data_IF_951258459351
#
_entry.id   IF_951258459351
#
_cell.length_a   1.000
_cell.length_b   1.000
_cell.length_c   1.000
_cell.angle_alpha   90.00
_cell.angle_beta   90.00
_cell.angle_gamma   90.00
#
_symmetry.space_group_name_H-M   'P 1'
#
loop_
_entity.id
_entity.type
_entity.pdbx_description
1 polymer ?
#
# COMPACT_ATOMS: atom_id res chain seq x y z
N UNK A 1 -24.10 -3.36 -1.45
CA UNK A 1 -24.27 -2.47 -2.15
C UNK A 1 -23.18 -2.96 -3.18
N UNK A 2 -23.65 -2.85 -4.75
CA UNK A 2 -22.85 -3.10 -5.76
C UNK A 2 -22.03 -1.48 -5.64
N UNK A 3 -20.88 -1.52 -5.82
CA UNK A 3 -19.90 -0.49 -6.23
C UNK A 3 -20.69 0.40 -7.28
N UNK A 4 -20.42 1.80 -7.54
CA UNK A 4 -20.82 1.99 -9.31
C UNK A 4 -19.84 1.87 -9.81
N UNK A 5 -19.89 1.46 -11.10
CA UNK A 5 -18.87 1.77 -12.33
C UNK A 5 -18.04 3.43 -11.27
N UNK A 6 -16.18 3.13 -11.99
CA UNK A 6 -15.62 3.83 -11.74
C UNK A 6 -16.39 5.50 -12.96
N UNK A 7 -16.04 6.50 -11.96
CA UNK A 7 -16.95 7.91 -12.66
C UNK A 7 -16.04 8.58 -14.05
N UNK A 8 -14.39 8.40 -13.85
CA UNK A 8 -13.70 8.47 -14.45
C UNK A 8 -12.91 7.25 -15.43
N UNK A 9 -12.95 6.40 -15.59
CA UNK A 9 -12.54 5.29 -16.17
C UNK A 9 -13.72 4.50 -17.22
N UNK A 10 -13.83 4.93 -18.18
CA UNK A 10 -13.98 4.27 -19.28
C UNK A 10 -13.88 3.72 -20.03
N UNK A 11 -14.21 2.89 -21.18
CA UNK A 11 -13.16 2.26 -22.45
C UNK A 11 -11.87 2.90 -22.66
N UNK A 12 -12.11 4.47 -23.35
CA UNK A 12 -11.08 5.34 -23.54
C UNK A 12 -9.97 5.14 -22.57
N UNK A 13 -10.01 5.25 -21.56
CA UNK A 13 -8.69 5.01 -20.58
C UNK A 13 -8.30 3.82 -20.05
N UNK A 14 -8.83 3.08 -20.96
CA UNK A 14 -7.83 1.48 -21.05
C UNK A 14 -6.60 1.80 -22.07
N UNK A 15 -7.04 2.80 -22.99
CA UNK A 15 -5.70 2.97 -23.26
C UNK A 15 -5.24 3.69 -23.04
N UNK A 16 -5.18 4.91 -21.91
CA UNK A 16 -4.08 5.81 -21.18
C UNK A 16 -3.70 5.22 -19.86
N UNK A 17 -4.16 4.40 -19.46
CA UNK A 17 -3.28 3.28 -18.18
C UNK A 17 -2.28 3.17 -18.66
N UNK A 18 -1.51 3.54 -17.27
CA UNK A 18 -0.04 3.46 -17.61
C UNK A 18 0.33 1.93 -17.61
N UNK A 19 -0.52 0.98 -17.07
CA UNK A 19 -0.03 -0.59 -17.13
C UNK A 19 -1.71 -1.11 -16.93
N UNK A 20 -2.32 -2.19 -18.10
CA UNK A 20 -3.06 -2.83 -17.91
C UNK A 20 -2.94 -4.10 -16.88
N UNK A 21 -3.38 -4.37 -16.40
CA UNK A 21 -3.12 -5.56 -15.15
C UNK A 21 -3.57 -7.08 -15.09
N UNK A 22 -4.88 -6.57 -15.60
CA UNK A 22 -5.64 -7.76 -15.61
C UNK A 22 -5.65 -9.08 -16.58
N UNK A 23 -5.06 -8.60 -18.40
CA UNK A 23 -5.17 -9.69 -18.81
C UNK A 23 -3.47 -9.88 -18.78
N UNK A 24 -2.12 -9.63 -18.10
CA UNK A 24 -1.62 -9.78 -17.39
C UNK A 24 -1.10 -11.17 -16.14
N UNK A 25 -2.37 -11.28 -15.48
CA UNK A 25 -2.69 -11.93 -14.25
C UNK A 25 -2.43 -11.34 -13.03
N UNK A 26 -1.82 -9.80 -12.75
CA UNK A 26 -1.61 -9.40 -11.79
C UNK A 26 -3.09 -8.42 -11.20
N UNK A 27 -3.88 -9.18 -10.86
CA UNK A 27 -5.35 -9.28 -10.51
C UNK A 27 -4.97 -8.87 -9.00
N UNK A 28 -6.17 -7.72 -8.70
CA UNK A 28 -6.50 -6.78 -7.42
C UNK A 28 -4.73 -6.65 -6.59
N UNK A 29 -4.29 -5.36 -7.31
CA UNK A 29 -3.02 -5.15 -6.73
C UNK A 29 -3.10 -4.43 -5.91
N UNK A 30 -2.20 -4.50 -4.60
CA UNK A 30 -2.53 -3.85 -2.96
C UNK A 30 -1.37 -2.67 -3.35
N UNK A 31 -0.35 -3.36 -3.58
CA UNK A 31 1.46 -2.22 -3.36
C UNK A 31 1.65 -2.42 -4.59
N UNK A 32 3.14 -1.36 -4.53
CA UNK A 32 4.07 -1.41 -6.02
C UNK A 32 4.92 -0.97 -5.48
N UNK A 33 6.53 -0.93 -6.46
CA UNK A 33 7.47 -0.24 -5.59
C UNK A 33 8.50 0.01 -7.29
N UNK A 34 9.04 1.10 -7.29
CA UNK A 34 10.17 1.14 -9.10
C UNK A 34 11.60 0.22 -8.22
N UNK A 35 12.38 -0.35 -9.11
CA UNK A 35 13.55 -0.47 -9.22
C UNK A 35 14.64 0.77 -9.69
N UNK A 36 15.67 0.21 -9.92
CA UNK A 36 16.87 1.14 -10.54
C UNK A 36 16.55 1.24 -11.97
N UNK A 37 16.08 0.39 -12.50
CA UNK A 37 15.82 0.62 -13.87
C UNK A 37 14.55 1.03 -14.23
N UNK A 38 13.74 1.48 -13.60
CA UNK A 38 12.60 1.77 -13.87
C UNK A 38 11.29 1.27 -13.89
N UNK A 39 11.84 -0.36 -13.52
CA UNK A 39 10.65 -1.81 -13.99
C UNK A 39 9.91 -1.22 -12.56
N UNK A 40 8.68 -1.70 -12.70
CA UNK A 40 7.62 -1.80 -11.95
C UNK A 40 7.22 -3.32 -11.18
N UNK A 41 7.55 -3.11 -9.81
CA UNK A 41 7.28 -4.43 -9.08
C UNK A 41 5.74 -4.10 -8.55
N UNK A 42 5.05 -5.19 -8.81
CA UNK A 42 3.02 -5.50 -8.13
C UNK A 42 3.31 -6.18 -7.36
N UNK A 43 2.66 -6.16 -6.41
CA UNK A 43 1.89 -7.03 -5.43
C UNK A 43 0.79 -6.91 -5.42
N UNK A 44 -0.15 -8.34 -5.80
CA UNK A 44 -1.31 -8.29 -6.15
C UNK A 44 -1.78 -9.70 -5.62
N UNK A 45 -3.21 -9.84 -5.50
CA UNK A 45 -3.38 -11.37 -5.18
C UNK A 45 -3.64 -12.67 -6.21
N UNK A 46 -3.47 -11.66 -7.41
CA UNK A 46 -2.73 -12.63 -8.49
C UNK A 46 -0.85 -13.04 -8.73
N UNK A 47 -0.18 -12.46 -7.54
CA UNK A 47 1.32 -13.05 -7.63
C UNK A 47 1.74 -11.59 -7.35
N UNK A 48 3.44 -11.98 -7.26
CA UNK A 48 4.23 -10.89 -7.83
C UNK A 48 4.78 -10.83 -9.37
N UNK A 49 5.12 -9.37 -9.56
CA UNK A 49 4.86 -9.10 -11.38
C UNK A 49 5.96 -7.77 -11.15
N UNK A 50 7.25 -8.30 -12.44
CA UNK A 50 7.95 -7.25 -12.49
C UNK A 50 7.42 -6.68 -13.86
N UNK A 51 7.07 -5.72 -14.12
CA UNK A 51 6.92 -4.68 -15.53
C UNK A 51 7.83 -4.05 -15.95
N UNK A 52 8.25 -4.15 -17.32
CA UNK A 52 9.53 -2.92 -17.85
C UNK A 52 8.47 -1.81 -17.51
N UNK A 53 9.59 -0.66 -17.57
CA UNK A 53 9.33 0.70 -17.49
C UNK A 53 8.19 1.19 -18.49
N UNK A 54 7.65 0.75 -19.37
CA UNK A 54 6.88 1.20 -20.12
C UNK A 54 4.94 0.44 -19.48
N UNK A 55 5.75 -0.59 -18.68
CA UNK A 55 4.27 -1.39 -18.16
C UNK A 55 3.62 -2.19 -19.32
N UNK A 56 4.10 -2.42 -20.37
CA UNK A 56 3.72 -3.32 -21.62
C UNK A 56 4.21 -4.52 -21.40
N UNK A 57 5.37 -4.99 -20.82
CA UNK A 57 5.78 -6.12 -21.02
C UNK A 57 6.15 -6.56 -19.59
N UNK A 58 5.53 -8.21 -19.19
CA UNK A 58 6.30 -9.02 -17.72
C UNK A 58 7.63 -9.22 -18.13
N UNK A 59 8.53 -8.79 -16.97
CA UNK A 59 9.97 -9.61 -16.92
C UNK A 59 10.14 -10.71 -16.17
N UNK A 60 9.51 -10.54 -15.02
CA UNK A 60 9.29 -11.50 -14.16
C UNK A 60 8.36 -12.04 -13.57
N UNK A 61 7.68 -12.76 -13.18
CA UNK A 61 6.55 -13.49 -12.66
C UNK A 61 6.74 -14.18 -11.73
N UNK A 62 5.59 -14.90 -10.41
CA UNK A 62 5.52 -15.23 -9.76
C UNK A 62 3.63 -15.75 -9.56
N UNK A 63 2.98 -16.15 -10.80
CA UNK A 63 1.87 -16.49 -10.25
C UNK A 63 1.35 -16.53 -9.32
N UNK A 64 0.09 -16.95 -8.57
CA UNK A 64 -0.72 -16.95 -7.90
C UNK A 64 -2.13 -17.65 -8.67
N UNK A 65 -2.42 -18.91 -8.91
CA UNK A 65 -3.41 -19.03 -9.53
C UNK A 65 -4.64 -19.26 -8.92
N UNK A 66 -4.62 -18.91 -7.65
CA UNK A 66 -6.30 -18.99 -6.85
C UNK A 66 -5.93 -17.49 -6.13
N UNK A 67 -6.30 -16.22 -7.10
CA UNK A 67 -6.24 -15.29 -5.99
C UNK A 67 -7.41 -14.88 -5.14
N UNK A 68 -8.63 -15.74 -4.88
CA UNK A 68 -9.69 -15.57 -4.28
C UNK A 68 -8.98 -16.43 -3.03
N UNK A 69 -8.31 -16.93 -2.73
CA UNK A 69 -7.41 -17.65 -1.51
C UNK A 69 -6.36 -16.61 -0.68
N UNK A 70 -6.00 -15.85 -1.19
CA UNK A 70 -5.22 -15.05 -0.57
C UNK A 70 -5.78 -13.92 -0.45
N UNK A 71 -5.06 -12.84 1.03
CA UNK A 71 -5.24 -12.25 1.60
C UNK A 71 -5.43 -10.65 1.52
N UNK A 72 -5.97 -10.12 1.31
CA UNK A 72 -5.79 -8.12 0.90
C UNK A 72 -4.41 -7.78 1.98
N UNK A 73 -3.68 -7.16 1.13
CA UNK A 73 -2.66 -6.31 1.51
C UNK A 73 -1.34 -6.87 1.05
N UNK A 74 -0.77 -7.92 -0.11
CA UNK A 74 0.10 -8.03 -0.64
C UNK A 74 1.23 -7.06 -0.77
N UNK A 75 2.38 -7.41 -0.44
CA UNK A 75 3.25 -6.14 -0.48
C UNK A 75 4.76 -6.37 -1.09
N UNK A 76 5.26 -5.43 -1.30
CA UNK A 76 6.62 -4.99 -2.35
C UNK A 76 7.09 -4.07 -2.30
N UNK A 77 8.71 -4.35 -1.58
CA UNK A 77 9.61 -2.99 -1.38
C UNK A 77 10.61 -3.33 -2.54
N UNK A 78 10.94 -2.34 -3.10
CA UNK A 78 12.12 -2.74 -3.65
C UNK A 78 13.32 -1.56 -3.08
N UNK A 79 14.48 -2.07 -2.08
CA UNK A 79 15.56 -1.65 -1.35
C UNK A 79 16.60 -1.96 -1.86
N UNK A 80 17.54 -1.07 -2.47
CA UNK A 80 18.97 -1.09 -3.35
C UNK A 80 18.91 -2.16 -4.54
N UNK A 81 19.80 -2.95 -4.08
CA UNK A 81 18.88 -4.01 -5.58
C UNK A 81 18.20 -5.42 -4.95
N UNK A 82 17.74 -5.42 -3.72
CA UNK A 82 16.81 -6.84 -3.33
C UNK A 82 15.29 -5.98 -3.17
N UNK A 83 14.24 -7.10 -3.54
CA UNK A 83 12.70 -6.79 -3.59
C UNK A 83 12.47 -7.71 -2.63
N UNK A 84 11.59 -7.05 -1.32
CA UNK A 84 11.11 -7.88 -0.33
C UNK A 84 9.45 -7.79 -0.53
N UNK A 85 9.35 -9.25 -0.57
CA UNK A 85 7.38 -9.10 -1.27
C UNK A 85 6.92 -10.10 0.17
N UNK A 86 5.56 -9.70 0.43
CA UNK A 86 4.89 -10.58 1.53
C UNK A 86 3.34 -10.71 0.95
N UNK A 87 3.03 -11.79 0.84
CA UNK A 87 1.97 -12.54 0.86
C UNK A 87 1.39 -13.26 1.79
N UNK A 88 0.04 -13.48 2.15
CA UNK A 88 -0.67 -14.49 3.17
C UNK A 88 -1.69 -14.93 2.48
N UNK A 89 -1.81 -16.89 2.23
CA UNK A 89 -3.32 -17.26 2.11
C UNK A 89 -4.42 -17.07 3.33
N UNK A 90 -5.25 -16.98 3.37
CA UNK A 90 -6.25 -16.30 3.88
C UNK A 90 -7.02 -17.07 5.15
N UNK A 91 -6.75 -18.56 4.23
CA UNK A 91 -7.15 -19.64 5.54
C UNK A 91 -6.19 -19.98 6.35
N UNK A 92 -5.14 -20.31 5.98
CA UNK A 92 -3.81 -20.55 6.95
C UNK A 92 -3.32 -19.15 7.90
N UNK A 93 -3.90 -18.09 7.73
CA UNK A 93 -3.21 -16.78 8.54
C UNK A 93 -1.76 -17.07 8.54
N UNK A 94 -1.27 -17.21 7.20
CA UNK A 94 0.24 -17.97 7.62
C UNK A 94 1.02 -16.61 6.43
N UNK A 95 2.04 -15.44 6.41
CA UNK A 95 2.66 -14.87 5.39
C UNK A 95 3.44 -15.25 5.14
N UNK A 96 3.71 -15.60 3.91
CA UNK A 96 5.28 -15.64 3.00
C UNK A 96 5.86 -14.69 3.37
N UNK A 97 6.71 -14.39 3.49
CA UNK A 97 8.03 -13.01 3.51
C UNK A 97 8.80 -13.73 3.03
N UNK A 98 9.33 -12.81 1.67
CA UNK A 98 10.74 -13.25 0.44
C UNK A 98 11.47 -11.87 0.47
N UNK A 99 13.05 -12.29 0.14
CA UNK A 99 14.16 -11.28 -0.31
C UNK A 99 14.28 -11.76 -1.36
N UNK A 100 14.45 -11.66 -2.47
CA UNK A 100 14.56 -11.53 -4.06
C UNK A 100 15.54 -10.62 -4.42
N UNK A 101 15.95 -11.15 -5.46
CA UNK A 101 16.87 -10.00 -6.37
C UNK A 101 15.95 -9.56 -7.35
N UNK A 102 16.67 -8.52 -8.16
CA UNK A 102 15.66 -8.01 -9.33
C UNK A 102 15.42 -8.60 -10.18
N UNK A 103 16.24 -10.01 -10.30
CA UNK A 103 15.71 -10.79 -11.20
C UNK A 103 14.59 -11.84 -10.96
N UNK A 104 14.14 -11.88 -9.72
CA UNK A 104 13.11 -12.33 -9.08
C UNK A 104 13.52 -13.57 -8.50
N UNK A 105 15.22 -14.34 -8.39
CA UNK A 105 15.37 -15.16 -7.83
C UNK A 105 15.10 -14.88 -6.41
N UNK A 106 14.94 -16.25 -5.47
CA UNK A 106 14.47 -15.94 -3.87
C UNK A 106 16.17 -16.09 -3.18
N UNK A 107 16.68 -15.02 -2.24
CA UNK A 107 17.46 -15.35 -1.57
C UNK A 107 17.33 -15.59 -0.10
N UNK A 108 16.02 -15.29 0.27
CA UNK A 108 15.83 -15.71 1.41
C UNK A 108 14.33 -15.73 1.44
N UNK A 109 13.68 -16.87 1.99
CA UNK A 109 12.45 -17.24 2.49
C UNK A 109 11.77 -17.61 4.19
N UNK A 110 10.75 -16.71 4.18
CA UNK A 110 10.16 -17.70 5.84
C UNK A 110 8.75 -17.40 5.56
N UNK A 111 8.31 -17.92 7.00
CA UNK A 111 7.04 -18.02 6.87
C UNK A 111 6.36 -16.79 8.61
N UNK A 112 5.70 -16.35 8.53
CA UNK A 112 5.31 -15.25 9.42
C UNK A 112 4.36 -15.53 9.68
N UNK A 113 3.52 -15.77 11.30
CA UNK A 113 2.27 -16.33 11.93
C UNK A 113 1.54 -14.59 11.55
N UNK A 114 0.14 -15.40 11.27
CA UNK A 114 -1.06 -13.86 10.44
C UNK A 114 -0.65 -13.22 9.86
N UNK A 115 -2.16 -12.79 9.14
CA UNK A 115 -2.27 -11.99 7.54
C UNK A 115 -1.20 -10.71 7.58
N UNK A 116 -0.52 -10.33 6.92
CA UNK A 116 0.30 -9.19 6.96
C UNK A 116 -0.69 -7.99 6.42
N UNK A 117 -0.77 -6.80 7.19
CA UNK A 117 -1.39 -5.49 6.37
C UNK A 117 -0.48 -4.55 6.17
N UNK A 118 0.74 -4.25 6.51
CA UNK A 118 1.76 -3.18 5.95
C UNK A 118 3.38 -3.52 6.56
N UNK A 119 3.90 -3.44 5.22
CA UNK A 119 5.48 -3.43 5.50
C UNK A 119 5.74 -2.13 5.19
N UNK A 120 6.94 -1.41 5.71
CA UNK A 120 7.79 -0.19 5.65
C UNK A 120 9.30 -0.53 5.57
N UNK A 121 10.06 -0.06 5.28
CA UNK A 121 11.84 -0.25 5.27
C UNK A 121 12.60 1.33 5.47
N UNK A 122 13.51 1.36 6.56
CA UNK A 122 14.13 2.50 6.55
C UNK A 122 15.34 2.26 5.30
N UNK A 123 15.72 3.63 5.37
CA UNK A 123 16.93 3.63 4.29
C UNK A 123 18.55 2.58 4.54
N UNK A 124 18.83 2.78 6.49
CA UNK A 124 19.34 1.52 6.78
C UNK A 124 19.09 -0.02 6.79
N UNK A 125 17.65 -0.24 6.19
CA UNK A 125 17.83 -1.60 6.12
C UNK A 125 16.62 -2.43 6.98
N UNK A 126 15.90 -1.21 7.91
CA UNK A 126 15.02 -1.95 9.24
C UNK A 126 13.96 -1.91 8.71
N UNK A 127 13.09 -3.21 8.49
CA UNK A 127 11.97 -3.86 8.51
C UNK A 127 11.10 -3.68 9.42
N UNK A 128 9.63 -2.39 9.32
CA UNK A 128 8.56 -2.70 10.06
C UNK A 128 7.11 -3.22 9.39
N UNK A 129 6.60 -4.01 10.32
CA UNK A 129 5.31 -5.23 9.81
C UNK A 129 4.64 -4.83 10.86
N UNK A 130 2.72 -4.73 9.97
CA UNK A 130 1.97 -4.85 10.85
C UNK A 130 0.90 -6.13 10.25
N UNK A 131 -0.06 -6.28 10.89
CA UNK A 131 -0.46 -7.40 11.13
C UNK A 131 -2.25 -6.94 10.90
N UNK A 132 -3.07 -7.95 9.73
CA UNK A 132 -4.29 -7.52 10.18
C UNK A 132 -5.01 -8.08 11.74
N UNK A 133 -6.35 -7.21 12.49
CA UNK A 133 -6.19 -7.21 13.41
C UNK A 133 -7.12 -8.90 13.28
N UNK A 134 -6.29 -9.75 13.83
CA UNK A 134 -6.89 -11.45 14.32
C UNK A 134 -8.00 -11.42 15.26
N UNK A 135 -8.98 -12.31 15.04
CA UNK A 135 -10.81 -12.39 15.64
C UNK A 135 -10.30 -12.62 17.35
N UNK A 136 -10.98 -12.20 17.92
CA UNK A 136 -11.12 -11.56 18.94
C UNK A 136 -9.32 -11.53 20.10
N UNK A 137 -8.21 -10.64 18.88
CA UNK A 137 -7.27 -9.99 19.21
C UNK A 137 -7.61 -8.41 20.05
N UNK A 138 -6.98 -8.26 21.05
CA UNK A 138 -7.20 -6.98 22.00
C UNK A 138 -5.52 -6.21 22.13
N UNK A 139 -4.68 -6.72 21.72
CA UNK A 139 -3.35 -6.12 21.69
C UNK A 139 -2.80 -6.53 20.39
N UNK A 140 -2.49 -5.22 19.14
CA UNK A 140 -1.72 -5.39 18.24
C UNK A 140 -0.36 -4.57 18.39
N UNK A 141 0.80 -5.13 17.30
CA UNK A 141 1.87 -4.83 17.06
C UNK A 141 2.53 -4.39 15.84
N UNK A 142 3.49 -3.07 16.10
CA UNK A 142 4.24 -3.13 15.02
C UNK A 142 5.37 -4.43 14.97
N UNK A 143 6.07 -4.71 14.25
CA UNK A 143 7.07 -5.93 14.59
C UNK A 143 8.20 -5.11 13.59
N UNK A 144 9.57 -5.39 14.10
CA UNK A 144 10.64 -4.91 13.56
C UNK A 144 11.39 -6.16 13.18
N UNK A 145 12.16 -6.02 12.36
CA UNK A 145 13.92 -6.97 11.77
C UNK A 145 14.55 -6.05 11.28
N UNK A 146 15.37 -6.61 10.49
CA UNK A 146 16.27 -6.20 9.81
C UNK A 146 16.47 -6.59 8.50
N UNK A 147 16.89 -6.09 6.94
CA UNK A 147 17.42 -6.91 5.88
C UNK A 147 18.49 -7.80 5.53
N UNK A 148 19.22 -7.36 6.63
CA UNK A 148 20.44 -8.16 6.60
C UNK A 148 20.33 -9.41 7.29
N UNK A 149 19.28 -9.74 8.41
CA UNK A 149 19.39 -10.59 9.36
C UNK A 149 18.05 -10.51 9.30
N UNK A 150 16.77 -10.75 8.41
CA UNK A 150 15.58 -11.00 8.41
C UNK A 150 14.68 -12.00 8.80
N UNK A 151 15.35 -12.82 10.56
CA UNK A 151 14.99 -13.71 10.79
C UNK A 151 14.85 -13.01 12.74
N UNK A 152 13.78 -13.43 13.49
CA UNK A 152 13.32 -12.86 14.82
C UNK A 152 12.55 -11.87 14.61
N UNK A 153 11.54 -12.03 14.64
CA UNK A 153 10.32 -10.42 14.17
C UNK A 153 10.24 -9.86 15.69
N UNK A 154 10.47 -8.68 16.26
CA UNK A 154 10.23 -8.14 17.62
C UNK A 154 9.46 -7.56 17.56
N UNK A 155 8.86 -7.61 18.82
CA UNK A 155 7.46 -6.91 19.25
C UNK A 155 8.00 -5.57 19.40
N UNK A 156 8.14 -4.43 18.02
CA UNK A 156 8.41 -3.83 18.87
C UNK A 156 8.01 -1.94 19.34
N UNK A 157 6.27 -2.27 19.37
CA UNK A 157 5.23 -1.36 19.96
C UNK A 157 3.87 -2.23 20.02
N UNK A 158 3.81 -2.48 21.43
CA UNK A 158 2.00 -2.88 21.27
C UNK A 158 1.05 -1.95 21.78
N UNK A 159 -0.27 -1.77 21.11
CA UNK A 159 -1.18 -1.35 21.49
C UNK A 159 -2.43 -1.64 22.11
N UNK A 160 -3.08 -1.66 23.00
CA UNK A 160 -4.30 -2.23 23.18
C UNK A 160 -5.97 -1.25 22.23
N UNK A 161 -6.32 -1.89 21.64
CA UNK A 161 -7.54 -1.88 20.43
C UNK A 161 -7.48 -1.10 19.90
N UNK A 162 -6.42 -0.77 19.75
CA UNK A 162 -5.70 0.45 18.76
C UNK A 162 -4.79 -0.59 17.47
N UNK A 163 -5.35 -0.83 16.23
CA UNK A 163 -4.62 -1.58 15.34
C UNK A 163 -3.99 -0.47 14.36
N UNK A 164 -2.84 -1.03 13.81
CA UNK A 164 -1.73 -0.58 13.06
C UNK A 164 -1.89 -0.70 11.32
N UNK A 165 -2.60 0.31 10.48
CA UNK A 165 -2.95 -0.04 9.56
C UNK A 165 -1.98 -0.01 8.01
N UNK A 166 -1.52 1.14 7.86
CA UNK A 166 -0.28 1.75 7.08
C UNK A 166 0.77 2.00 7.87
N UNK A 167 2.47 1.22 7.11
CA UNK A 167 3.75 2.42 7.80
C UNK A 167 4.01 2.94 6.62
N UNK A 168 4.76 3.98 7.06
CA UNK A 168 5.68 4.61 6.25
C UNK A 168 7.19 5.09 6.46
N UNK A 169 8.65 4.02 6.98
CA UNK A 169 9.58 4.93 7.10
C UNK A 169 9.41 6.34 6.57
N UNK A 170 9.62 7.88 7.18
CA UNK A 170 10.21 8.98 6.74
C UNK A 170 11.57 8.73 6.82
N UNK A 171 12.56 8.15 7.73
CA UNK A 171 13.71 8.15 7.83
C UNK A 171 14.16 6.91 8.86
N UNK A 172 15.49 7.42 9.02
CA UNK A 172 15.76 6.10 10.06
C UNK A 172 15.75 6.38 11.25
N UNK A 173 14.92 7.82 11.67
CA UNK A 173 14.46 7.99 13.16
C UNK A 173 13.15 8.26 13.47
N UNK A 174 12.34 8.02 11.88
CA UNK A 174 10.95 8.55 12.55
C UNK A 174 9.84 7.38 11.28
N UNK A 175 8.96 6.73 12.32
CA UNK A 175 8.06 5.27 11.64
C UNK A 175 6.94 6.56 11.71
N UNK A 176 6.09 6.65 10.60
CA UNK A 176 4.73 6.95 10.86
C UNK A 176 3.75 6.04 10.81
N UNK A 177 2.67 5.65 11.15
CA UNK A 177 1.56 4.63 10.97
C UNK A 177 0.31 5.20 11.17
N UNK A 178 -0.70 4.54 10.23
CA UNK A 178 -2.28 5.08 10.25
C UNK A 178 -2.53 4.00 11.47
N UNK A 179 -3.46 4.38 12.35
CA UNK A 179 -4.05 3.72 13.53
C UNK A 179 -5.52 3.31 13.36
N UNK A 180 -6.07 2.55 14.05
CA UNK A 180 -7.64 2.30 14.08
C UNK A 180 -8.13 1.56 14.79
N UNK A 181 -9.01 1.63 15.43
CA UNK A 181 -9.49 1.45 16.63
C UNK A 181 -10.57 -0.03 16.17
N UNK A 182 -10.43 -0.79 17.07
CA UNK A 182 -11.29 -2.25 16.95
C UNK A 182 -12.99 -1.76 17.63
N UNK A 183 -13.67 -2.53 16.77
CA UNK A 183 -13.81 -3.44 15.37
C UNK A 183 -13.46 -2.58 14.14
N UNK A 184 -12.91 -2.63 13.63
CA UNK A 184 -12.61 -1.92 12.38
C UNK A 184 -13.88 -1.66 11.23
N UNK A 185 -14.34 -0.40 11.44
CA UNK A 185 -15.90 0.05 10.83
C UNK A 185 -15.95 1.23 10.58
N UNK A 186 -16.99 1.74 10.00
CA UNK A 186 -17.09 3.59 9.66
C UNK A 186 -17.01 4.34 11.11
N UNK A 187 -17.65 3.50 11.99
CA UNK A 187 -17.27 4.42 13.31
C UNK A 187 -15.88 4.14 13.84
N UNK A 188 -14.82 3.49 13.38
CA UNK A 188 -13.98 3.20 13.89
C UNK A 188 -13.23 5.15 14.33
N UNK A 189 -12.32 4.67 15.62
CA UNK A 189 -11.73 6.12 15.69
C UNK A 189 -10.03 5.94 14.97
N UNK A 190 -9.80 6.80 13.87
CA UNK A 190 -8.79 7.08 12.77
C UNK A 190 -7.99 7.98 13.13
N UNK A 191 -6.66 7.55 13.12
CA UNK A 191 -5.07 8.76 13.38
C UNK A 191 -4.18 8.37 12.81
N UNK A 192 -3.04 8.85 12.43
CA UNK A 192 -1.81 9.20 12.43
C UNK A 192 -0.86 9.27 13.78
N UNK A 193 0.21 8.14 13.71
CA UNK A 193 0.66 8.55 14.93
C UNK A 193 2.35 8.55 14.36
N UNK A 194 3.03 9.42 15.04
CA UNK A 194 4.66 9.56 14.55
C UNK A 194 5.38 9.11 15.49
N UNK A 195 5.62 7.48 15.44
CA UNK A 195 7.08 7.04 16.24
C UNK A 195 8.51 7.40 16.00
N UNK A 196 8.85 7.31 17.18
CA UNK A 196 10.51 7.00 17.31
C UNK A 196 10.68 5.56 16.51
N UNK A 197 11.83 5.13 15.39
CA UNK A 197 12.02 4.04 15.19
C UNK A 197 13.25 3.13 16.07
N UNK A 198 13.90 3.87 16.90
CA UNK A 198 14.44 3.34 17.67
C UNK A 198 13.85 2.35 18.97
N UNK A 199 13.10 3.55 19.69
CA UNK A 199 12.62 3.56 20.84
C UNK A 199 10.92 2.57 20.72
N UNK A 200 10.32 3.08 19.51
CA UNK A 200 9.03 2.60 19.66
C UNK A 200 7.89 3.63 19.96
N UNK A 201 8.41 4.78 20.54
CA UNK A 201 7.44 5.84 21.54
C UNK A 201 6.92 6.41 20.67
N UNK A 202 5.47 6.85 20.69
CA UNK A 202 4.70 7.53 19.93
C UNK A 202 4.67 9.12 20.30
N UNK A 203 5.83 10.09 19.44
CA UNK A 203 6.01 11.30 19.88
C UNK A 203 4.86 12.32 19.79
N UNK A 204 3.94 11.69 18.59
CA UNK A 204 2.85 12.12 17.89
C UNK A 204 1.60 11.85 17.66
N UNK A 205 0.62 12.14 18.08
CA UNK A 205 -0.73 12.03 17.02
C UNK A 205 -1.91 12.66 16.85
N UNK A 206 -2.02 12.89 15.41
CA UNK A 206 -2.57 13.63 14.50
C UNK A 206 -3.44 12.97 13.79
N UNK A 207 -4.38 14.10 13.22
CA UNK A 207 -6.11 13.59 12.32
C UNK A 207 -6.74 13.08 12.90
N UNK A 208 -7.88 12.86 11.90
CA UNK A 208 -9.08 12.18 13.04
C UNK A 208 -9.99 11.35 11.88
N UNK A 209 -10.94 10.77 11.65
CA UNK A 209 -11.64 10.07 11.12
C UNK A 209 -12.94 10.66 10.45
N UNK A 210 -12.51 10.75 9.53
CA UNK A 210 -13.36 12.07 8.51
C UNK A 210 -13.41 12.26 7.12
N UNK A 211 -14.19 12.90 6.43
CA UNK A 211 -13.83 13.24 4.81
C UNK A 211 -13.58 14.42 4.65
N UNK A 212 -13.16 15.55 5.44
CA UNK A 212 -12.78 16.96 5.52
C UNK A 212 -10.99 16.90 5.23
N UNK A 213 -10.67 18.34 4.84
CA UNK A 213 -9.82 18.40 4.75
C UNK A 213 -8.53 18.13 6.00
N UNK A 214 -7.39 17.23 6.19
CA UNK A 214 -6.76 16.74 7.40
C UNK A 214 -7.79 15.98 8.12
N UNK A 215 -8.51 15.61 7.62
CA UNK A 215 -9.11 14.27 8.35
C UNK A 215 -8.94 12.98 7.25
N UNK A 216 -8.94 11.81 7.73
CA UNK A 216 -8.57 10.66 7.23
C UNK A 216 -9.61 9.76 7.40
N UNK A 217 -10.14 8.29 6.15
CA UNK A 217 -11.00 7.90 6.03
C UNK A 217 -10.39 6.44 5.69
N UNK A 218 -9.94 5.46 6.30
CA UNK A 218 -9.65 4.43 6.21
C UNK A 218 -8.50 4.38 5.01
N UNK A 219 -7.19 5.06 5.77
CA UNK A 219 -5.87 5.38 5.01
C UNK A 219 -5.44 4.03 4.29
N UNK A 220 -4.94 3.54 3.47
CA UNK A 220 -4.94 2.55 2.69
C UNK A 220 -3.49 2.62 2.75
N UNK A 221 -2.72 4.06 2.45
CA UNK A 221 -1.10 3.96 1.96
C UNK A 221 -0.58 5.23 2.53
N UNK A 222 0.77 5.35 3.03
CA UNK A 222 1.21 6.70 3.44
C UNK A 222 2.87 6.31 2.35
N UNK A 223 3.25 7.77 2.23
CA UNK A 223 4.80 7.97 1.40
C UNK A 223 5.30 8.75 1.43
N UNK A 224 6.20 8.52 2.23
CA UNK A 224 7.53 9.95 2.13
C UNK A 224 7.49 10.69 1.09
N UNK A 225 7.50 12.57 1.39
CA UNK A 225 7.38 12.94 0.07
C UNK A 225 7.54 14.37 0.19
N UNK A 226 8.35 15.13 0.16
CA UNK A 226 9.59 16.54 0.10
C UNK A 226 10.18 16.01 1.66
N UNK A 227 9.60 17.33 2.85
CA UNK A 227 9.93 16.80 3.98
C UNK A 227 8.57 16.46 4.77
N UNK A 228 7.86 15.77 4.39
CA UNK A 228 6.43 15.39 5.03
C UNK A 228 6.47 13.96 4.45
N UNK A 229 5.18 13.97 4.26
CA UNK A 229 4.44 12.54 4.01
C UNK A 229 2.91 12.96 3.22
N UNK A 230 2.77 11.99 1.99
CA UNK A 230 1.22 11.83 1.54
C UNK A 230 0.74 10.80 1.45
N UNK A 231 -0.70 10.83 2.20
CA UNK A 231 -1.52 9.58 2.11
C UNK A 231 -2.92 9.44 1.53
N UNK A 232 -2.87 8.43 1.34
CA UNK A 232 -3.79 8.06 0.27
C UNK A 232 -4.99 7.67 0.95
N UNK A 233 -6.19 7.84 1.20
CA UNK A 233 -7.63 6.97 1.46
C UNK A 233 -8.52 6.93 0.83
N UNK A 234 -9.72 5.97 1.81
CA UNK A 234 -10.87 5.79 0.67
C UNK A 234 -11.55 6.41 -0.20
N UNK A 235 -11.78 7.74 0.07
CA UNK A 235 -11.64 8.60 -0.19
C UNK A 235 -11.16 8.85 -1.78
N UNK A 236 -10.54 8.37 -1.81
CA UNK A 236 -9.32 9.17 -3.32
C UNK A 236 -8.39 10.03 -3.31
N UNK A 237 -8.79 10.79 -2.23
CA UNK A 237 -7.99 12.04 -1.83
C UNK A 237 -6.70 11.68 -1.15
N UNK A 238 -5.66 12.30 -1.83
CA UNK A 238 -4.22 12.55 -1.61
C UNK A 238 -3.85 13.32 -0.56
N UNK A 239 -3.44 13.52 0.63
CA UNK A 239 -3.11 14.58 1.40
C UNK A 239 -1.92 14.71 1.50
N UNK A 240 -1.25 15.63 1.58
CA UNK A 240 0.35 16.01 2.28
C UNK A 240 0.01 16.67 4.01
N UNK A 241 0.79 15.79 4.19
CA UNK A 241 1.67 16.85 5.72
C UNK A 241 2.45 16.87 5.84
N UNK A 242 3.01 17.65 6.89
CA UNK A 242 4.02 18.27 7.35
C UNK A 242 4.66 17.20 7.89
N UNK A 243 6.15 17.03 8.74
CA UNK A 243 6.53 16.47 9.54
C UNK A 243 5.75 16.71 10.65
N UNK A 244 5.65 17.89 10.94
CA UNK A 244 4.54 17.88 12.33
C UNK A 244 3.03 17.31 12.59
N UNK A 245 2.64 17.05 11.13
CA UNK A 245 1.36 16.37 11.22
C UNK A 245 0.37 17.23 10.91
N UNK A 246 0.58 18.78 10.56
CA UNK A 246 0.03 19.89 9.70
C UNK A 246 -0.31 19.47 8.48
N UNK A 247 -1.47 19.84 8.31
CA UNK A 247 -1.72 19.59 6.69
C UNK A 247 -1.85 20.67 6.02
N UNK A 248 -0.31 20.42 4.95
CA UNK A 248 -0.47 21.55 3.73
C UNK A 248 -0.65 21.74 2.90
N UNK A 249 -1.99 20.32 2.00
CA UNK A 249 -2.63 20.45 1.04
C UNK A 249 -3.31 19.47 0.88
N UNK A 250 -4.28 19.49 -0.35
CA UNK A 250 -4.70 17.98 -0.81
C UNK A 250 -4.31 18.35 -2.34
N UNK A 251 -3.00 17.28 -2.01
CA UNK A 251 -2.22 17.47 -3.58
C UNK A 251 -2.04 16.76 -4.65
N UNK A 252 -3.67 15.81 -4.75
CA UNK A 252 -4.53 14.89 -6.16
C UNK A 252 -5.94 14.40 -5.69
N UNK A 253 -6.58 14.02 -6.48
CA UNK A 253 -7.57 13.25 -5.73
C UNK A 253 -8.19 12.68 -7.06
N UNK A 254 -8.09 10.84 -6.73
CA UNK A 254 -8.91 10.18 -7.82
C UNK A 254 -10.40 9.59 -7.53
N UNK A 255 -10.96 8.75 -8.13
CA UNK A 255 -12.15 8.36 -7.83
C UNK A 255 -12.43 7.78 -6.58
N UNK A 256 -13.20 7.66 -5.55
CA UNK A 256 -13.26 6.92 -4.13
C UNK A 256 -12.81 5.58 -4.62
N UNK A 257 -12.44 4.75 -3.58
CA UNK A 257 -12.46 3.21 -3.17
C UNK A 257 -11.63 2.43 -4.68
N UNK A 258 -11.25 3.15 -5.43
CA UNK A 258 -10.48 2.38 -6.55
C UNK A 258 -9.20 2.43 -6.17
N UNK A 259 -8.13 2.84 -5.70
CA UNK A 259 -6.97 2.68 -5.19
C UNK A 259 -6.70 2.20 -3.93
N UNK A 260 -5.42 0.91 -4.31
CA UNK A 260 -5.59 0.00 -3.24
C UNK A 260 -4.04 0.67 -2.25
N UNK A 261 -3.16 1.06 -2.90
CA UNK A 261 -1.77 1.53 -2.68
C UNK A 261 -1.02 2.75 -3.75
N UNK A 262 0.05 3.10 -3.32
CA UNK A 262 0.66 4.05 -4.19
C UNK A 262 2.39 4.16 -3.86
N UNK A 263 3.07 4.73 -4.95
CA UNK A 263 4.04 5.59 -4.57
C UNK A 263 4.59 6.88 -5.82
N UNK A 264 5.47 7.40 -4.66
CA UNK A 264 5.78 8.42 -5.33
C UNK A 264 6.95 8.81 -6.60
N UNK A 265 6.86 9.14 -7.53
CA UNK A 265 7.71 9.71 -8.54
C UNK A 265 7.32 10.67 -9.41
N UNK A 266 8.84 11.58 -9.48
CA UNK A 266 9.14 12.53 -9.82
C UNK A 266 7.71 13.93 -9.93
N UNK A 267 7.06 13.82 -8.70
CA UNK A 267 6.27 14.64 -8.22
C UNK A 267 4.79 14.18 -8.85
N UNK A 268 4.99 12.58 -9.04
CA UNK A 268 3.42 12.02 -9.61
C UNK A 268 2.94 10.97 -8.10
N UNK A 269 1.99 10.77 -8.14
CA UNK A 269 1.65 9.03 -7.71
C UNK A 269 1.36 8.13 -8.69
N UNK A 270 2.04 7.23 -8.41
CA UNK A 270 1.76 5.99 -9.46
C UNK A 270 1.03 5.26 -8.51
N UNK A 271 -0.53 4.63 -9.13
CA UNK A 271 -1.59 4.24 -8.15
C UNK A 271 -1.77 2.98 -8.95
N UNK A 272 -1.83 1.82 -8.09
CA UNK A 272 -2.31 0.40 -8.03
C UNK A 272 -3.78 0.56 -8.04
N UNK A 273 -5.00 0.33 -8.99
CA UNK A 273 -5.83 0.87 -8.96
C UNK A 273 -6.66 -1.02 -9.63
N UNK A 274 -8.11 -1.19 -9.06
CA UNK A 274 -9.17 -1.82 -8.98
C UNK A 274 -10.50 -1.28 -8.83
N UNK A 275 -11.52 -1.62 -10.08
CA UNK A 275 -12.49 -0.95 -9.69
C UNK A 275 -13.45 -1.41 -11.30
N UNK A 276 -14.78 -0.76 -10.98
CA UNK A 276 -15.50 -1.28 -12.46
C UNK A 276 -15.57 -0.38 -13.46
N UNK A 277 -15.09 -0.86 -14.94
CA UNK A 277 -14.71 0.32 -15.80
C UNK A 277 -15.91 -0.40 -16.98
N UNK A 278 -15.68 0.57 -18.24
CA UNK A 278 -17.17 0.45 -19.16
C UNK A 278 -16.05 -0.09 -20.26
N UNK A 279 -16.15 -1.81 -20.44
CA UNK A 279 -15.68 -2.27 -22.17
C UNK A 279 -16.37 -1.37 -23.32
N UNK A 280 -15.57 -1.66 -24.41
CA UNK A 280 -15.95 -0.84 -25.71
C UNK A 280 -17.25 -1.15 -26.19
N UNK A 281 -18.07 -1.77 -25.86
CA UNK A 281 -19.43 -2.83 -25.84
C UNK A 281 -20.37 -2.19 -24.62
N UNK A 282 -19.91 -1.54 -23.78
CA UNK A 282 -21.00 -0.64 -23.03
C UNK A 282 -20.93 -1.19 -21.51
N UNK A 283 -20.36 -2.93 -21.66
CA UNK A 283 -20.07 -3.86 -20.69
C UNK A 283 -19.36 -3.56 -19.27
N UNK A 284 -19.99 -3.25 -17.52
CA UNK A 284 -19.34 -2.97 -17.16
C UNK A 284 -18.17 -4.64 -16.70
N UNK A 285 -17.48 -4.36 -16.18
CA UNK A 285 -16.15 -5.11 -16.34
C UNK A 285 -15.28 -4.69 -15.04
N UNK A 286 -14.97 -5.59 -14.01
CA UNK A 286 -13.72 -5.26 -13.01
C UNK A 286 -12.77 -5.94 -13.76
N UNK A 287 -11.54 -4.50 -13.33
CA UNK A 287 -10.16 -4.28 -13.94
C UNK A 287 -9.33 -4.31 -12.80
N UNK A 288 -7.95 -4.46 -13.42
CA UNK A 288 -6.78 -3.63 -12.30
C UNK A 288 -5.95 -2.88 -13.70
N UNK A 289 -5.56 -2.09 -12.66
CA UNK A 289 -4.22 -1.23 -13.61
C UNK A 289 -3.51 -0.69 -12.60
N UNK A 290 -2.52 0.58 -13.17
CA UNK A 290 -1.59 1.11 -12.63
C UNK A 290 -1.85 2.38 -13.52
N UNK A 291 -1.96 3.59 -13.00
CA UNK A 291 -2.42 4.78 -13.48
C UNK A 291 -1.82 5.74 -12.61
N UNK A 292 -0.90 7.16 -13.13
CA UNK A 292 -0.78 8.31 -12.57
C UNK A 292 -1.59 9.47 -12.45
N UNK A 293 -0.81 10.35 -11.27
CA UNK A 293 -1.69 11.50 -11.09
C UNK A 293 -0.75 12.83 -10.69
N UNK A 294 -0.63 13.83 -11.35
CA UNK A 294 0.26 14.65 -10.96
C UNK A 294 -0.17 15.34 -9.08
N UNK A 295 1.04 15.64 -8.54
CA UNK A 295 0.70 15.95 -6.82
C UNK A 295 0.70 17.56 -6.70
N UNK A 296 -0.24 17.90 -7.95
CA UNK A 296 -0.10 19.84 -8.00
C UNK A 296 -1.57 20.14 -7.81
N UNK A 297 -2.64 19.13 -7.22
CA UNK A 297 -3.69 19.62 -7.23
C UNK A 297 -4.02 18.86 -8.48
N UNK A 298 -4.37 17.94 -8.75
CA UNK A 298 -4.95 17.49 -9.99
C UNK A 298 -5.84 16.70 -9.68
N UNK A 299 -7.13 16.64 -9.72
CA UNK A 299 -8.45 15.92 -10.11
C UNK A 299 -9.04 14.73 -11.15
N UNK A 300 -9.51 13.47 -10.79
CA UNK A 300 -9.73 12.58 -11.94
C UNK A 300 -10.85 13.32 -12.51
N UNK A 301 -12.20 13.31 -11.60
CA UNK A 301 -12.89 14.34 -11.49
C UNK A 301 -13.19 15.83 -11.52
N UNK A 302 -13.95 16.75 -12.31
CA UNK A 302 -14.13 18.08 -11.89
C UNK A 302 -14.79 18.21 -10.79
N UNK A 303 -14.66 19.12 -10.07
CA UNK A 303 -14.60 19.37 -8.60
C UNK A 303 -16.36 20.04 -8.49
#
# INVERSE_FOLDING_TARGET
>A
MTEPPSKTSNHQRLNEMMAHLTPKGATIPYNLSFDSENCIWIASKGGLFKLNPEGDKVMVEKKNIFPKKYAPYCQVIVHGNKVIHAQCEDMADLTEFRILDLEGNIEHEQFIDGKIQSLAISSNGEIFLTKQPAKGAEEFFIYKTTIDVPLGWDEFISEDEICFQSLCSLDNETLVAATCSIPNNIYSKQSIVILDSETGKIKKKFSEGGKEPGQIYFPRSIQPYKDGILILDKTGRIQHFGRDGSLIAESARIDAYIGNGFVVRNDEAIIACSGIVLADNGESICDDWIEAIKLDGSFWTEL
#
